data_IF_486523449532
#
_entry.id   IF_486523449532
#
_cell.length_a   1.000
_cell.length_b   1.000
_cell.length_c   1.000
_cell.angle_alpha   90.00
_cell.angle_beta   90.00
_cell.angle_gamma   90.00
#
_symmetry.space_group_name_H-M   'P 1'
#
loop_
_entity.id
_entity.type
_entity.pdbx_description
1 polymer ?
#
# COMPACT_ATOMS: atom_id res chain seq x y z
N UNK A 1 7.65 -3.53 -8.76
CA UNK A 1 8.08 -5.05 -9.39
C UNK A 1 9.26 -5.46 -8.43
N UNK A 2 10.17 -4.50 -7.55
CA UNK A 2 11.23 -5.17 -7.01
C UNK A 2 11.24 -6.03 -5.97
N UNK A 3 10.03 -5.76 -4.92
CA UNK A 3 9.44 -6.75 -3.96
C UNK A 3 8.89 -8.26 -4.40
N UNK A 4 8.49 -8.32 -5.71
CA UNK A 4 7.82 -9.29 -6.09
C UNK A 4 9.00 -9.97 -6.50
N UNK A 5 10.10 -9.67 -6.99
CA UNK A 5 11.44 -10.33 -7.48
C UNK A 5 12.46 -10.99 -6.48
N UNK A 6 11.89 -10.49 -5.28
CA UNK A 6 12.56 -10.41 -4.17
C UNK A 6 11.63 -11.47 -3.21
N UNK A 7 10.59 -11.53 -3.41
CA UNK A 7 10.00 -12.70 -2.72
C UNK A 7 10.17 -14.09 -3.91
N UNK A 8 10.04 -14.31 -5.10
CA UNK A 8 10.23 -15.13 -5.94
C UNK A 8 11.84 -15.49 -6.27
N UNK A 9 12.72 -14.94 -6.18
CA UNK A 9 13.71 -15.25 -5.79
C UNK A 9 14.11 -16.22 -4.40
N UNK A 10 14.06 -15.40 -3.08
CA UNK A 10 13.62 -16.45 -1.84
C UNK A 10 12.87 -17.45 -1.73
N UNK A 11 11.92 -17.45 -2.17
CA UNK A 11 10.71 -18.93 -2.70
C UNK A 11 11.68 -19.81 -3.54
N UNK A 12 13.18 -19.55 -4.80
CA UNK A 12 13.78 -20.63 -5.71
C UNK A 12 14.82 -20.43 -4.48
N UNK A 13 15.14 -19.39 -3.76
CA UNK A 13 16.39 -20.01 -2.96
C UNK A 13 15.82 -20.87 -1.78
N UNK A 14 14.61 -21.26 -1.69
CA UNK A 14 13.40 -21.89 -0.34
C UNK A 14 13.58 -23.12 -1.04
N UNK A 15 13.21 -23.40 -2.32
CA UNK A 15 12.96 -24.49 -2.99
C UNK A 15 14.07 -25.53 -3.25
N UNK A 16 15.76 -24.57 -3.74
CA UNK A 16 16.80 -25.24 -3.79
C UNK A 16 17.43 -25.82 -2.39
N UNK A 17 17.30 -25.69 -1.58
CA UNK A 17 17.80 -25.59 0.22
C UNK A 17 16.64 -26.81 0.66
N UNK A 18 15.27 -26.80 -0.27
CA UNK A 18 14.71 -28.12 0.54
C UNK A 18 15.10 -29.37 -0.16
N UNK A 19 15.27 -29.02 -1.59
CA UNK A 19 16.24 -30.45 -2.60
C UNK A 19 17.13 -30.53 -1.86
N UNK A 20 18.25 -30.24 -1.50
CA UNK A 20 19.36 -30.05 -0.95
C UNK A 20 19.41 -29.93 0.22
N UNK A 21 18.36 -30.55 0.68
CA UNK A 21 17.69 -30.91 2.24
C UNK A 21 17.54 -32.55 1.98
N UNK A 22 16.61 -32.82 1.17
CA UNK A 22 16.23 -34.23 0.82
C UNK A 22 17.69 -34.68 0.21
N UNK A 23 18.43 -33.85 -0.32
CA UNK A 23 20.14 -34.70 -0.42
C UNK A 23 20.89 -34.80 0.79
N UNK A 24 20.31 -34.39 1.69
CA UNK A 24 21.83 -34.18 3.31
C UNK A 24 22.83 -33.26 2.51
N UNK A 25 22.81 -32.72 1.55
CA UNK A 25 23.79 -31.40 1.40
C UNK A 25 23.52 -30.16 2.71
N UNK A 26 22.68 -29.79 2.60
CA UNK A 26 22.09 -28.60 3.47
C UNK A 26 21.46 -28.89 5.09
N UNK A 27 22.20 -28.48 6.12
CA UNK A 27 21.37 -28.10 7.24
C UNK A 27 20.26 -27.34 7.38
N UNK A 28 19.43 -28.39 8.71
CA UNK A 28 17.73 -27.71 8.75
C UNK A 28 17.82 -26.07 9.24
N UNK A 29 18.93 -25.53 9.66
CA UNK A 29 19.61 -24.08 9.61
C UNK A 29 19.21 -23.27 8.60
N UNK A 30 19.83 -23.92 7.50
CA UNK A 30 20.00 -23.36 6.38
C UNK A 30 18.44 -23.04 5.21
N UNK A 31 17.99 -23.75 5.57
CA UNK A 31 16.04 -24.17 5.23
C UNK A 31 15.82 -23.15 6.19
N UNK A 32 15.40 -22.72 7.76
CA UNK A 32 15.03 -21.77 8.65
C UNK A 32 15.38 -20.76 7.95
N UNK A 33 16.48 -20.62 7.56
CA UNK A 33 17.39 -19.12 7.04
C UNK A 33 16.76 -18.84 6.15
N UNK A 34 16.80 -19.42 4.69
CA UNK A 34 15.92 -19.81 3.61
C UNK A 34 13.76 -19.21 3.65
N UNK A 35 13.43 -19.62 4.96
CA UNK A 35 11.94 -19.62 4.95
C UNK A 35 12.06 -18.22 5.77
N UNK A 36 12.88 -17.94 6.45
CA UNK A 36 12.80 -16.68 7.17
C UNK A 36 13.08 -15.39 6.18
N UNK A 37 14.27 -15.94 5.35
CA UNK A 37 14.01 -14.65 4.34
C UNK A 37 12.79 -14.78 3.27
N UNK A 38 12.35 -15.39 2.86
CA UNK A 38 10.71 -15.85 2.20
C UNK A 38 10.30 -15.00 3.09
N UNK A 39 9.86 -15.12 4.43
CA UNK A 39 8.89 -14.35 5.64
C UNK A 39 9.24 -12.81 5.59
N UNK A 40 10.40 -12.59 5.40
CA UNK A 40 11.01 -11.28 4.95
C UNK A 40 10.49 -10.28 3.84
N UNK A 41 10.42 -10.91 2.71
CA UNK A 41 10.42 -10.62 1.43
C UNK A 41 8.79 -10.47 1.21
N UNK A 42 7.91 -11.49 1.69
CA UNK A 42 6.66 -11.33 1.89
C UNK A 42 6.09 -10.05 2.90
N UNK A 43 6.88 -9.90 4.07
CA UNK A 43 6.27 -8.69 4.39
C UNK A 43 7.17 -7.55 3.64
N UNK A 44 8.22 -7.24 3.24
CA UNK A 44 8.09 -6.06 2.87
C UNK A 44 7.38 -6.00 1.38
N UNK A 45 6.72 -7.24 1.13
CA UNK A 45 5.87 -6.59 -0.24
C UNK A 45 4.19 -6.31 0.09
N UNK A 46 4.14 -7.04 1.06
CA UNK A 46 3.16 -6.82 2.01
C UNK A 46 2.65 -4.75 2.33
N UNK A 47 4.34 -4.28 2.89
CA UNK A 47 4.41 -3.07 3.31
C UNK A 47 4.10 -2.26 2.24
N UNK A 48 5.10 -2.66 1.16
CA UNK A 48 5.15 -1.68 -0.04
C UNK A 48 3.32 -1.68 -0.50
N UNK A 49 2.66 -2.49 -0.71
CA UNK A 49 1.35 -2.52 -1.09
C UNK A 49 0.25 -1.92 -0.34
N UNK A 50 0.54 -1.67 1.19
CA UNK A 50 0.24 -1.05 2.09
C UNK A 50 0.32 1.07 1.82
N UNK A 51 1.67 0.56 1.08
CA UNK A 51 1.95 2.42 1.06
C UNK A 51 1.53 2.52 -0.52
N UNK A 52 1.09 1.51 -1.43
CA UNK A 52 0.48 1.82 -2.64
C UNK A 52 -0.90 1.90 -2.58
N UNK A 53 -1.64 1.58 -1.47
CA UNK A 53 -2.82 1.91 -0.99
C UNK A 53 -2.81 3.30 -0.55
N UNK A 54 -1.94 3.70 0.15
CA UNK A 54 -1.95 4.84 0.84
C UNK A 54 -1.82 5.49 0.14
N UNK A 55 -0.90 6.03 -0.66
CA UNK A 55 -0.74 6.47 -2.07
C UNK A 55 -1.54 6.89 -2.83
N UNK A 56 -2.45 5.66 -3.08
CA UNK A 56 -3.40 5.67 -3.97
C UNK A 56 -4.78 5.95 -3.07
N UNK A 57 -5.25 6.64 -2.03
CA UNK A 57 -5.80 6.96 -1.18
C UNK A 57 -5.71 8.37 -1.45
N UNK A 58 -4.68 8.86 -0.97
CA UNK A 58 -3.85 10.31 -0.70
C UNK A 58 -4.66 10.78 -2.11
N UNK A 59 -4.03 10.18 -3.28
CA UNK A 59 -4.03 10.80 -4.60
C UNK A 59 -5.43 10.84 -4.61
N UNK A 60 -6.70 9.79 -4.01
CA UNK A 60 -8.25 9.51 -4.24
C UNK A 60 -8.65 10.99 -3.66
N UNK A 61 -8.39 11.31 -2.47
CA UNK A 61 -8.31 12.22 -1.42
C UNK A 61 -8.03 13.97 -2.38
N UNK A 62 -7.30 13.83 -3.39
CA UNK A 62 -7.09 15.01 -4.12
C UNK A 62 -7.96 15.14 -4.67
N UNK A 63 -9.36 14.09 -5.22
CA UNK A 63 -10.56 14.24 -5.73
C UNK A 63 -11.47 14.54 -4.55
N UNK A 64 -12.00 15.74 -4.20
CA UNK A 64 -12.88 15.88 -3.09
C UNK A 64 -14.46 15.62 -3.65
N UNK A 65 -14.91 14.48 -3.31
CA UNK A 65 -16.42 13.99 -4.17
C UNK A 65 -17.32 14.23 -2.45
N UNK A 66 -18.19 14.75 -2.99
CA UNK A 66 -19.33 14.76 -2.13
C UNK A 66 -20.14 13.29 -1.68
N UNK A 67 -19.85 13.62 -0.13
CA UNK A 67 -20.60 11.47 0.01
C UNK A 67 -22.15 11.58 0.42
N UNK A 68 -22.94 12.56 -0.21
CA UNK A 68 -23.92 12.73 -0.33
C UNK A 68 -24.46 13.62 -1.95
N UNK A 69 -26.01 13.37 -2.24
CA UNK A 69 -26.18 14.30 -3.60
C UNK A 69 -26.96 15.33 -2.76
N UNK A 70 -26.69 16.20 -3.14
CA UNK A 70 -27.05 17.70 -2.68
C UNK A 70 -26.93 18.98 -3.70
N UNK A 71 -27.14 19.87 -3.57
CA UNK A 71 -27.05 21.48 -3.88
C UNK A 71 -25.68 21.67 -3.29
N UNK A 72 -24.35 21.76 -4.20
CA UNK A 72 -23.27 22.93 -3.54
C UNK A 72 -23.75 24.25 -3.50
N UNK A 73 -23.69 24.44 -2.29
CA UNK A 73 -23.65 25.78 -1.94
C UNK A 73 -22.59 26.72 -2.61
N UNK A 74 -22.64 28.44 -2.61
CA UNK A 74 -21.53 28.93 -2.86
C UNK A 74 -19.78 28.41 -2.85
N UNK A 75 -19.08 28.08 -4.02
CA UNK A 75 -17.50 27.57 -3.75
C UNK A 75 -16.70 28.87 -3.47
N UNK A 76 -15.96 29.27 -2.22
CA UNK A 76 -15.80 30.84 -1.62
C UNK A 76 -14.13 29.90 -2.17
N UNK A 77 -13.82 29.43 -2.67
CA UNK A 77 -12.25 29.16 -2.99
C UNK A 77 -12.12 29.12 -4.62
N UNK A 78 -11.21 29.84 -5.18
CA UNK A 78 -10.93 30.50 -6.58
C UNK A 78 -9.83 29.11 -6.71
N UNK A 79 -9.81 28.79 -8.66
CA UNK A 79 -8.85 27.76 -8.51
C UNK A 79 -7.38 28.55 -8.76
N UNK A 80 -6.78 27.78 -7.68
CA UNK A 80 -5.09 28.28 -7.28
C UNK A 80 -5.27 28.38 -5.88
N UNK A 81 -6.19 28.56 -5.09
CA UNK A 81 -6.06 28.31 -3.42
C UNK A 81 -5.53 27.33 -3.10
N UNK A 82 -4.20 27.27 -2.05
CA UNK A 82 -3.96 26.48 -1.51
C UNK A 82 -4.70 25.56 0.12
N UNK A 83 -5.27 24.82 -0.70
CA UNK A 83 -6.32 23.96 0.27
C UNK A 83 -5.50 23.26 1.13
N UNK A 84 -5.96 23.01 2.24
CA UNK A 84 -4.90 22.19 3.61
C UNK A 84 -5.79 21.03 4.53
N UNK A 85 -5.40 20.08 4.79
CA UNK A 85 -6.21 19.11 5.76
C UNK A 85 -6.32 20.11 6.63
N UNK A 86 -5.41 20.83 7.79
CA UNK A 86 -6.17 21.59 8.66
C UNK A 86 -6.89 23.13 8.76
N UNK A 87 -7.24 23.02 7.45
CA UNK A 87 -8.10 23.85 7.00
C UNK A 87 -9.41 23.85 8.61
N UNK A 88 -9.89 24.88 9.31
CA UNK A 88 -11.01 24.82 10.15
C UNK A 88 -12.08 25.74 9.31
N UNK A 89 -12.27 26.06 8.29
CA UNK A 89 -13.30 26.42 6.67
C UNK A 89 -13.01 25.23 6.30
N UNK A 90 -14.97 24.47 5.92
CA UNK A 90 -14.70 23.69 4.80
C UNK A 90 -14.81 24.37 3.52
N UNK A 91 -14.27 23.59 2.51
CA UNK A 91 -13.87 24.22 1.23
C UNK A 91 -15.84 24.56 0.50
N UNK A 92 -16.78 23.56 0.75
CA UNK A 92 -18.06 23.65 0.53
C UNK A 92 -18.81 23.41 1.25
N UNK A 93 -20.16 23.94 1.61
CA UNK A 93 -20.72 23.45 2.03
C UNK A 93 -22.14 22.94 1.17
N UNK A 94 -21.88 21.36 1.74
CA UNK A 94 -23.55 21.09 0.38
C UNK A 94 -24.67 20.54 1.21
N UNK A 95 -25.66 21.37 0.98
CA UNK A 95 -26.88 21.23 1.44
C UNK A 95 -27.80 19.72 0.85
N UNK A 96 -27.99 19.17 1.57
CA UNK A 96 -28.83 18.40 0.97
C UNK A 96 -30.68 18.57 0.83
N UNK A 97 -30.95 18.85 -0.07
CA UNK A 97 -32.41 18.96 -0.23
C UNK A 97 -33.34 17.82 0.09
N UNK A 98 -33.22 17.26 1.08
CA UNK A 98 -34.31 15.86 1.33
C UNK A 98 -35.56 17.27 1.01
#
# INVERSE_FOLDING_TARGET
EAARAALATAELTYNSNKELYAQKVVSEFSLKTAENSYLTAKAQLSQAEAQEISARNNLSYTEVKSPSDGVVGALPYRAGALVSPSLPQPLTTVSDNS
#
